data_IF_200921875576
#
_entry.id   IF_200921875576
#
_cell.length_a   1.000
_cell.length_b   1.000
_cell.length_c   1.000
_cell.angle_alpha   90.00
_cell.angle_beta   90.00
_cell.angle_gamma   90.00
#
_symmetry.space_group_name_H-M   'P 1'
#
loop_
_entity.id
_entity.type
_entity.pdbx_description
1 polymer ?
#
# COMPACT_ATOMS: atom_id res chain seq x y z
N UNK A 1 37.65 -48.09 -21.65
CA UNK A 1 36.95 -46.65 -22.39
C UNK A 1 36.70 -46.32 -20.38
N UNK A 2 36.87 -45.76 -19.57
CA UNK A 2 36.13 -45.88 -17.91
C UNK A 2 34.55 -43.94 -18.06
N UNK A 3 34.06 -44.04 -18.39
CA UNK A 3 33.19 -43.22 -18.51
C UNK A 3 33.63 -41.82 -17.48
N UNK A 4 33.97 -40.75 -17.81
CA UNK A 4 34.45 -39.77 -17.38
C UNK A 4 33.00 -38.56 -16.45
N UNK A 5 33.29 -39.01 -14.74
CA UNK A 5 32.63 -38.73 -14.45
C UNK A 5 32.07 -36.78 -14.51
N UNK A 6 31.24 -36.33 -15.23
CA UNK A 6 31.61 -34.71 -15.22
C UNK A 6 30.85 -34.34 -13.81
N UNK A 7 31.71 -33.70 -12.95
CA UNK A 7 31.11 -32.90 -11.93
C UNK A 7 29.71 -32.53 -12.01
N UNK A 8 28.89 -32.81 -10.90
CA UNK A 8 27.80 -32.43 -10.16
C UNK A 8 28.29 -31.04 -9.54
N UNK A 9 27.95 -29.70 -10.13
CA UNK A 9 28.23 -28.73 -9.18
C UNK A 9 27.86 -29.02 -7.73
N UNK A 10 28.11 -28.71 -6.64
CA UNK A 10 27.68 -28.96 -5.44
C UNK A 10 26.51 -27.55 -5.47
N UNK A 11 25.25 -27.99 -4.24
CA UNK A 11 24.00 -27.56 -4.27
C UNK A 11 23.95 -26.33 -3.23
N UNK A 12 25.50 -26.97 -2.23
CA UNK A 12 25.90 -25.60 -1.60
C UNK A 12 27.10 -24.09 -2.26
N UNK A 13 27.86 -24.67 -3.14
CA UNK A 13 28.10 -23.63 -3.99
C UNK A 13 27.19 -22.77 -5.25
N UNK A 14 26.38 -23.05 -5.49
CA UNK A 14 25.30 -22.68 -6.64
C UNK A 14 24.73 -21.82 -5.50
N UNK A 15 23.85 -22.03 -4.05
CA UNK A 15 22.80 -21.53 -3.52
C UNK A 15 23.91 -20.35 -3.02
N UNK A 16 25.36 -20.11 -2.39
CA UNK A 16 26.34 -19.27 -1.74
C UNK A 16 26.28 -18.49 -3.30
N UNK A 17 26.34 -18.92 -4.65
CA UNK A 17 26.70 -17.77 -5.58
C UNK A 17 25.36 -16.93 -5.94
N UNK A 18 24.39 -17.74 -5.99
CA UNK A 18 22.70 -16.65 -6.14
C UNK A 18 22.73 -15.53 -4.91
N UNK A 19 22.81 -16.11 -3.51
CA UNK A 19 22.67 -15.17 -2.59
C UNK A 19 23.84 -14.34 -2.73
N UNK A 20 24.97 -13.95 -2.76
CA UNK A 20 26.17 -13.07 -3.16
C UNK A 20 25.60 -12.04 -4.41
N UNK A 21 25.13 -12.34 -5.11
CA UNK A 21 24.47 -12.11 -6.96
C UNK A 21 23.58 -11.30 -6.09
N UNK A 22 21.87 -11.10 -5.66
CA UNK A 22 20.95 -10.70 -5.17
C UNK A 22 21.61 -9.42 -4.05
N UNK A 23 22.62 -9.78 -3.33
CA UNK A 23 22.75 -8.85 -2.16
C UNK A 23 23.26 -7.61 -2.93
N UNK A 24 23.94 -8.01 -3.83
CA UNK A 24 24.85 -7.13 -4.95
C UNK A 24 23.87 -6.21 -5.52
N UNK A 25 22.60 -6.61 -6.05
CA UNK A 25 21.41 -6.40 -6.56
C UNK A 25 21.06 -5.05 -5.61
N UNK A 26 20.76 -5.31 -4.49
CA UNK A 26 20.15 -4.54 -3.05
C UNK A 26 20.93 -4.05 -3.12
N UNK A 27 22.48 -4.13 -2.89
CA UNK A 27 23.19 -2.91 -2.23
C UNK A 27 22.96 -1.62 -3.42
N UNK A 28 22.75 -2.28 -4.91
CA UNK A 28 23.04 -1.20 -6.20
C UNK A 28 21.56 -0.51 -5.99
N UNK A 29 20.31 -1.28 -5.82
CA UNK A 29 19.30 -0.90 -5.80
C UNK A 29 19.00 0.43 -4.60
N UNK A 30 19.76 -0.04 -3.67
CA UNK A 30 19.74 1.21 -2.05
C UNK A 30 20.41 2.25 -2.89
N UNK A 31 21.65 2.32 -3.19
CA UNK A 31 22.78 3.42 -3.80
C UNK A 31 22.04 3.97 -5.13
N UNK A 32 20.99 3.71 -5.77
CA UNK A 32 20.38 4.00 -7.20
C UNK A 32 19.56 4.89 -5.98
N UNK A 33 18.82 4.45 -5.24
CA UNK A 33 17.52 4.72 -4.73
C UNK A 33 17.62 6.24 -3.76
N UNK A 34 18.80 6.19 -3.73
CA UNK A 34 19.14 7.68 -2.36
C UNK A 34 20.06 8.67 -3.67
N UNK A 35 20.38 8.15 -4.42
CA UNK A 35 20.88 9.01 -5.44
C UNK A 35 19.78 9.57 -5.95
N UNK A 36 18.95 8.79 -6.32
CA UNK A 36 17.42 9.26 -7.17
C UNK A 36 16.60 10.68 -6.07
N UNK A 37 16.93 10.06 -4.93
CA UNK A 37 16.29 11.27 -4.19
C UNK A 37 16.57 12.03 -3.45
N UNK A 38 18.26 12.56 -4.06
CA UNK A 38 18.97 13.61 -3.58
C UNK A 38 18.94 14.29 -4.64
N UNK A 39 18.06 14.08 -5.73
CA UNK A 39 17.74 14.59 -7.07
C UNK A 39 16.33 15.36 -7.08
N UNK A 40 15.26 14.82 -5.87
CA UNK A 40 14.16 15.69 -5.98
C UNK A 40 13.99 16.66 -4.70
N UNK A 41 13.21 17.34 -4.45
CA UNK A 41 12.73 17.94 -3.32
C UNK A 41 11.61 16.89 -2.92
N UNK A 42 11.26 17.45 -1.71
CA UNK A 42 10.45 16.67 -0.94
C UNK A 42 9.03 17.10 -1.17
N UNK A 43 9.00 18.28 -1.80
CA UNK A 43 8.11 19.18 -2.62
C UNK A 43 7.28 18.06 -3.71
N UNK A 44 8.23 17.52 -4.68
CA UNK A 44 7.93 16.76 -6.01
C UNK A 44 7.62 15.78 -5.50
N UNK A 45 8.28 14.97 -4.78
CA UNK A 45 7.99 13.70 -4.14
C UNK A 45 6.92 13.18 -3.43
N UNK A 46 6.45 14.54 -2.64
CA UNK A 46 5.10 14.46 -2.26
C UNK A 46 3.97 14.89 -3.46
N UNK A 47 4.31 15.33 -4.25
CA UNK A 47 2.93 15.56 -5.41
C UNK A 47 2.95 14.21 -6.50
N UNK A 48 4.17 13.29 -6.44
CA UNK A 48 3.36 12.27 -6.93
C UNK A 48 3.66 10.63 -6.05
N UNK A 49 3.48 11.72 -4.83
CA UNK A 49 3.50 10.21 -3.55
C UNK A 49 4.46 9.24 -3.30
N UNK A 50 6.15 9.76 -4.22
CA UNK A 50 7.27 8.61 -4.63
C UNK A 50 7.46 8.53 -2.59
N UNK A 51 7.47 7.08 -2.14
CA UNK A 51 8.09 6.81 -1.07
C UNK A 51 8.62 5.76 -1.21
N UNK A 52 9.72 5.22 -1.23
CA UNK A 52 10.55 3.80 -0.93
C UNK A 52 10.29 3.27 -0.36
N UNK A 53 9.74 2.18 0.05
CA UNK A 53 9.41 1.22 0.56
C UNK A 53 11.20 0.64 1.74
N UNK A 54 11.22 1.09 2.96
CA UNK A 54 12.40 0.43 3.08
C UNK A 54 12.79 -1.32 3.23
N UNK A 55 14.01 -1.71 2.90
CA UNK A 55 13.77 -3.21 2.54
C UNK A 55 13.44 -4.42 3.70
N UNK A 56 13.76 -3.69 5.20
CA UNK A 56 13.33 -4.70 6.26
C UNK A 56 11.92 -4.41 6.22
N UNK A 57 11.23 -3.49 6.03
CA UNK A 57 9.37 -3.69 6.18
C UNK A 57 9.01 -4.69 4.63
N UNK A 58 9.60 -4.57 3.56
CA UNK A 58 9.71 -5.39 2.04
C UNK A 58 10.16 -6.67 2.53
N UNK A 59 10.58 -7.49 3.01
CA UNK A 59 11.02 -8.67 3.10
C UNK A 59 10.20 -8.88 4.60
N UNK A 60 9.55 -8.27 5.71
CA UNK A 60 8.66 -8.84 6.22
C UNK A 60 6.98 -8.92 5.41
N UNK A 61 6.51 -8.19 4.99
CA UNK A 61 5.48 -8.46 3.93
C UNK A 61 5.36 -9.63 2.96
N UNK A 62 6.63 -9.46 2.31
CA UNK A 62 6.92 -10.74 1.47
C UNK A 62 7.03 -11.92 2.08
N UNK A 63 7.98 -12.18 3.32
CA UNK A 63 7.68 -13.15 4.02
C UNK A 63 6.61 -13.62 4.64
N UNK A 64 5.45 -12.61 4.65
CA UNK A 64 4.11 -13.02 5.68
C UNK A 64 3.45 -13.47 4.62
N UNK A 65 3.50 -13.11 3.01
CA UNK A 65 2.43 -12.89 2.06
C UNK A 65 2.96 -14.77 1.56
N UNK A 66 4.37 -14.52 1.15
CA UNK A 66 4.81 -16.57 1.39
C UNK A 66 4.00 -17.57 1.64
N UNK A 67 3.82 -17.02 3.33
CA UNK A 67 3.30 -17.94 4.65
C UNK A 67 1.86 -18.53 4.48
N UNK A 68 1.29 -16.98 3.82
CA UNK A 68 -0.22 -17.28 3.13
C UNK A 68 -0.59 -17.60 1.96
N UNK A 69 0.79 -18.46 1.07
CA UNK A 69 0.76 -18.75 -0.10
C UNK A 69 0.78 -20.92 0.39
N UNK A 70 0.16 -21.54 -0.76
CA UNK A 70 0.37 -22.93 -0.70
C UNK A 70 1.78 -23.22 -0.97
N UNK A 71 2.35 -24.03 -0.24
CA UNK A 71 3.51 -24.72 -0.33
C UNK A 71 3.81 -25.43 -1.70
N UNK A 72 5.17 -24.95 -2.16
CA UNK A 72 5.13 -25.79 -3.76
C UNK A 72 4.34 -25.12 -5.40
N UNK A 73 3.79 -24.20 -4.64
CA UNK A 73 3.24 -23.83 -6.20
C UNK A 73 3.89 -22.89 -6.83
N UNK A 74 4.31 -22.09 -7.96
CA UNK A 74 5.15 -21.25 -9.00
C UNK A 74 4.66 -19.77 -8.48
N UNK A 75 5.57 -18.81 -8.10
CA UNK A 75 5.09 -17.69 -7.73
C UNK A 75 5.30 -17.17 -9.53
N UNK A 76 3.92 -15.91 -9.50
CA UNK A 76 3.83 -14.87 -10.55
C UNK A 76 3.72 -13.76 -9.67
N UNK A 77 4.44 -13.07 -9.69
CA UNK A 77 4.67 -11.65 -8.92
C UNK A 77 4.17 -10.53 -10.03
N UNK A 78 3.31 -9.47 -9.35
CA UNK A 78 2.98 -8.31 -9.40
C UNK A 78 3.02 -6.99 -8.75
N UNK A 79 4.05 -6.23 -9.06
CA UNK A 79 4.06 -4.95 -8.40
C UNK A 79 3.20 -3.54 -9.36
N UNK A 80 2.30 -3.13 -9.43
CA UNK A 80 1.81 -2.16 -10.70
C UNK A 80 2.52 -0.69 -10.03
N UNK A 81 3.12 -0.78 -8.86
CA UNK A 81 3.83 0.72 -8.73
C UNK A 81 5.10 0.44 -7.84
N UNK A 82 5.97 -0.39 -8.79
CA UNK A 82 7.33 -0.89 -8.87
C UNK A 82 8.30 0.25 -8.26
N UNK A 83 8.70 1.44 -8.36
CA UNK A 83 9.69 1.88 -8.59
C UNK A 83 10.99 1.54 -8.41
N UNK A 84 11.96 1.32 -7.72
CA UNK A 84 13.32 0.81 -7.70
C UNK A 84 13.06 -0.47 -7.52
N UNK A 85 12.09 -1.09 -7.08
CA UNK A 85 11.72 -2.47 -6.78
C UNK A 85 11.99 -3.13 -5.42
N UNK A 86 11.66 -2.57 -4.27
CA UNK A 86 11.96 -2.40 -3.19
C UNK A 86 10.86 -4.48 -2.81
N UNK A 87 10.28 -4.13 -3.14
CA UNK A 87 9.12 -5.87 -3.34
C UNK A 87 9.85 -6.71 -4.09
N UNK A 88 10.53 -6.76 -5.58
CA UNK A 88 11.27 -7.41 -6.09
C UNK A 88 12.52 -7.99 -5.90
N UNK A 89 13.10 -7.11 -4.98
CA UNK A 89 14.44 -7.41 -4.38
C UNK A 89 14.39 -8.12 -2.85
N UNK A 90 13.41 -7.94 -2.15
CA UNK A 90 12.69 -8.97 -1.13
C UNK A 90 12.21 -10.22 -1.56
N UNK A 91 11.61 -10.36 -2.18
CA UNK A 91 11.01 -11.72 -3.26
C UNK A 91 12.00 -12.34 -3.48
N UNK A 92 12.73 -11.87 -4.24
CA UNK A 92 14.03 -12.71 -4.75
C UNK A 92 14.95 -13.07 -3.05
N UNK A 93 15.17 -12.52 -2.24
CA UNK A 93 15.82 -12.66 -1.62
C UNK A 93 15.27 -13.77 -0.66
N UNK A 94 14.15 -13.86 -0.38
CA UNK A 94 13.18 -14.63 0.61
C UNK A 94 12.69 -15.68 -0.12
N UNK A 95 12.82 -16.46 -1.52
CA UNK A 95 11.59 -16.98 -2.39
C UNK A 95 12.97 -17.57 -3.07
N UNK A 96 13.23 -19.13 -3.20
CA UNK A 96 14.31 -19.43 -4.10
C UNK A 96 13.85 -19.19 -5.36
N UNK A 97 14.82 -18.80 -6.30
CA UNK A 97 14.42 -18.60 -7.74
C UNK A 97 14.03 -19.78 -8.26
N UNK A 98 13.91 -21.01 -7.98
CA UNK A 98 13.18 -22.08 -8.48
C UNK A 98 11.58 -21.99 -8.62
N UNK A 99 10.86 -21.31 -7.33
CA UNK A 99 9.75 -21.09 -7.08
C UNK A 99 9.51 -19.40 -7.75
N UNK A 100 10.05 -18.70 -8.47
CA UNK A 100 9.78 -17.78 -8.99
C UNK A 100 9.43 -18.06 -10.51
N UNK A 101 8.00 -18.20 -10.88
CA UNK A 101 7.53 -18.43 -12.48
C UNK A 101 7.77 -17.00 -13.56
N UNK A 102 7.41 -16.30 -13.15
CA UNK A 102 7.07 -14.82 -13.69
C UNK A 102 7.08 -13.98 -12.16
N UNK A 103 7.51 -12.54 -12.89
CA UNK A 103 7.69 -11.29 -12.21
C UNK A 103 7.49 -9.85 -12.90
N UNK A 104 6.57 -8.89 -12.81
CA UNK A 104 5.96 -7.78 -13.94
C UNK A 104 5.88 -6.78 -13.06
N UNK A 105 6.47 -5.72 -13.43
CA UNK A 105 6.19 -3.79 -12.33
C UNK A 105 5.96 -3.65 -13.28
N UNK A 106 5.51 -1.82 -13.07
CA UNK A 106 4.95 -1.14 -13.69
C UNK A 106 5.52 -0.06 -12.51
N UNK A 107 6.00 1.23 -13.30
CA UNK A 107 6.58 2.20 -13.04
C UNK A 107 6.14 3.43 -14.35
N UNK A 108 5.68 4.86 -13.83
CA UNK A 108 5.78 5.54 -14.60
C UNK A 108 6.61 6.69 -14.70
N UNK A 109 7.21 7.05 -13.80
CA UNK A 109 8.44 8.20 -13.56
C UNK A 109 9.82 7.55 -14.50
N UNK A 110 10.19 7.97 -15.11
CA UNK A 110 11.32 8.08 -16.24
C UNK A 110 12.63 7.99 -14.82
N UNK A 111 12.65 9.16 -14.38
CA UNK A 111 13.33 8.97 -12.85
C UNK A 111 13.80 8.11 -12.33
N UNK A 112 12.73 7.39 -11.52
CA UNK A 112 13.49 6.22 -11.35
C UNK A 112 12.99 4.90 -11.75
N UNK A 113 12.57 4.77 -13.22
CA UNK A 113 12.36 3.75 -13.68
C UNK A 113 13.51 3.66 -14.89
N UNK A 114 13.53 4.26 -15.56
CA UNK A 114 15.28 4.00 -16.15
C UNK A 114 16.53 3.30 -15.72
N UNK A 115 16.47 3.93 -14.64
CA UNK A 115 17.92 3.09 -13.42
C UNK A 115 17.26 1.56 -13.04
N UNK A 116 16.22 1.86 -12.92
CA UNK A 116 15.64 0.34 -11.81
C UNK A 116 15.80 -0.98 -13.19
N UNK A 117 15.22 -0.31 -14.30
CA UNK A 117 15.42 -1.20 -15.50
C UNK A 117 16.61 -1.98 -15.53
N UNK A 118 17.45 -0.80 -16.19
CA UNK A 118 19.06 -1.22 -16.08
C UNK A 118 19.58 -2.17 -15.01
N UNK A 119 19.03 -2.11 -13.69
CA UNK A 119 19.81 -2.64 -12.66
C UNK A 119 19.02 -4.16 -12.84
N UNK A 120 18.00 -4.18 -13.30
CA UNK A 120 16.77 -5.47 -13.21
C UNK A 120 16.65 -6.43 -14.39
N UNK A 121 17.77 -5.57 -15.68
CA UNK A 121 17.98 -6.39 -16.78
C UNK A 121 18.13 -7.68 -17.11
N UNK A 122 19.18 -8.26 -16.15
CA UNK A 122 19.74 -9.39 -15.94
C UNK A 122 18.78 -10.54 -15.48
N UNK A 123 17.76 -10.16 -15.01
CA UNK A 123 16.85 -10.89 -14.28
C UNK A 123 15.46 -11.53 -15.01
N UNK A 124 14.90 -12.12 -14.55
CA UNK A 124 13.28 -12.57 -14.60
C UNK A 124 12.25 -11.28 -15.26
N UNK A 125 12.57 -10.30 -14.22
CA UNK A 125 11.33 -8.95 -14.35
C UNK A 125 11.31 -8.53 -16.11
N UNK A 126 9.66 -8.32 -15.42
CA UNK A 126 9.50 -7.66 -16.88
C UNK A 126 9.20 -6.68 -16.68
N UNK A 127 10.03 -5.47 -16.44
CA UNK A 127 10.01 -4.15 -16.01
C UNK A 127 9.35 -3.22 -17.23
N UNK A 128 8.15 -2.14 -16.84
CA UNK A 128 7.39 -1.67 -17.87
C UNK A 128 7.20 -0.22 -17.34
N UNK A 129 8.11 0.24 -17.88
CA UNK A 129 8.02 1.71 -17.83
C UNK A 129 6.65 2.79 -18.60
N UNK A 130 5.75 2.26 -17.87
CA UNK A 130 4.15 2.51 -18.53
C UNK A 130 3.40 2.99 -17.51
N UNK A 131 2.34 4.05 -17.55
CA UNK A 131 1.33 4.17 -17.05
C UNK A 131 0.28 2.90 -16.57
N UNK A 132 0.33 2.51 -15.76
CA UNK A 132 -0.59 1.32 -15.18
C UNK A 132 -1.60 1.32 -15.06
N UNK A 133 -2.42 2.47 -15.26
CA UNK A 133 -3.57 2.76 -14.80
C UNK A 133 -4.66 2.57 -16.55
N UNK A 134 -3.59 2.97 -17.27
CA UNK A 134 -4.10 2.60 -18.66
C UNK A 134 -3.60 1.05 -19.29
N UNK A 135 -2.86 0.29 -18.44
CA UNK A 135 -3.01 -1.31 -18.91
C UNK A 135 -4.01 -1.90 -18.79
N UNK A 136 -4.28 -3.29 -19.53
CA UNK A 136 -5.36 -4.18 -19.49
C UNK A 136 -4.67 -5.37 -18.54
N UNK A 137 -5.51 -5.70 -18.05
CA UNK A 137 -5.36 -7.27 -17.43
C UNK A 137 -5.02 -8.45 -18.70
N UNK A 138 -4.32 -9.23 -18.04
CA UNK A 138 -3.86 -10.66 -18.67
C UNK A 138 -5.09 -11.23 -19.25
N UNK A 139 -5.81 -11.58 -20.18
CA UNK A 139 -6.97 -12.50 -20.57
C UNK A 139 -7.49 -13.58 -20.01
N UNK A 140 -6.25 -14.59 -20.05
CA UNK A 140 -6.27 -15.54 -19.56
C UNK A 140 -5.83 -15.89 -18.28
N UNK A 141 -6.40 -17.33 -17.65
CA UNK A 141 -6.55 -17.08 -16.15
C UNK A 141 -5.32 -17.54 -15.69
N UNK A 142 -4.33 -18.08 -16.67
CA UNK A 142 -3.20 -18.93 -16.36
C UNK A 142 -2.18 -17.39 -16.65
N UNK A 143 -2.37 -16.65 -17.29
CA UNK A 143 -1.36 -16.12 -17.23
C UNK A 143 -1.51 -14.54 -16.41
N UNK A 144 -2.68 -14.62 -15.39
CA UNK A 144 -2.53 -13.74 -14.39
C UNK A 144 -1.72 -13.72 -12.81
N UNK A 145 -1.88 -13.07 -12.14
CA UNK A 145 -0.88 -13.16 -11.05
C UNK A 145 -1.22 -13.76 -9.45
N UNK A 146 -0.60 -14.69 -9.05
CA UNK A 146 -0.75 -14.68 -7.69
C UNK A 146 -0.10 -14.74 -6.45
N UNK A 147 1.08 -13.48 -6.47
CA UNK A 147 0.96 -12.67 -5.89
C UNK A 147 1.09 -11.42 -6.55
N UNK A 148 0.38 -10.35 -5.45
CA UNK A 148 0.25 -8.93 -5.73
C UNK A 148 0.95 -7.71 -4.79
N UNK A 149 2.09 -7.66 -4.59
CA UNK A 149 2.66 -6.49 -3.40
C UNK A 149 2.74 -5.17 -3.81
N UNK A 150 2.11 -3.84 -2.93
CA UNK A 150 2.28 -2.93 -3.45
C UNK A 150 2.19 -1.72 -2.32
N UNK A 151 3.23 -1.01 -2.59
CA UNK A 151 3.24 0.71 -2.03
C UNK A 151 2.89 1.44 -3.02
N UNK A 152 1.60 1.14 -3.30
CA UNK A 152 0.97 2.41 -4.62
C UNK A 152 1.62 3.90 -4.33
N UNK A 153 1.12 4.86 -5.06
CA UNK A 153 1.29 6.46 -4.86
C UNK A 153 0.34 7.17 -4.05
N UNK A 154 1.06 7.54 -2.93
CA UNK A 154 -0.28 8.35 -1.81
C UNK A 154 -0.49 9.58 -2.30
N UNK A 155 -1.16 9.83 -3.88
CA UNK A 155 -1.33 10.95 -4.70
C UNK A 155 -2.91 10.99 -4.05
N UNK A 156 -2.69 12.67 -3.28
CA UNK A 156 -4.09 13.02 -2.87
C UNK A 156 -5.25 13.32 -4.29
N UNK A 157 -6.76 13.48 -3.57
CA UNK A 157 -7.55 13.52 -4.86
C UNK A 157 -7.52 14.82 -5.87
N UNK A 158 -6.98 15.90 -4.98
CA UNK A 158 -6.70 17.22 -6.14
C UNK A 158 -5.93 17.07 -6.65
N UNK A 159 -5.16 15.95 -7.00
CA UNK A 159 -3.36 16.08 -8.20
C UNK A 159 -3.97 14.98 -9.09
N UNK A 160 -5.59 14.37 -9.12
CA UNK A 160 -5.79 13.38 -9.91
C UNK A 160 -6.21 13.89 -11.34
N UNK A 161 -6.21 15.02 -11.63
CA UNK A 161 -6.54 16.32 -13.21
C UNK A 161 -6.91 15.60 -13.60
N UNK A 162 -8.02 15.61 -14.63
CA UNK A 162 -8.59 14.80 -16.06
C UNK A 162 -9.12 13.26 -16.71
N UNK A 163 -8.16 12.56 -15.78
CA UNK A 163 -8.80 11.00 -16.00
C UNK A 163 -9.75 10.39 -14.77
N UNK A 164 -9.80 10.94 -13.50
CA UNK A 164 -10.84 11.29 -12.41
C UNK A 164 -11.81 10.31 -12.92
N UNK A 165 -13.14 10.75 -14.05
CA UNK A 165 -14.22 10.15 -14.43
C UNK A 165 -13.94 8.92 -15.28
N UNK A 166 -12.78 8.77 -15.56
CA UNK A 166 -12.16 7.28 -16.82
C UNK A 166 -12.11 6.06 -15.40
N UNK A 167 -10.74 6.68 -14.49
CA UNK A 167 -10.15 5.93 -13.69
C UNK A 167 -11.77 5.16 -12.88
N UNK A 168 -12.83 5.89 -12.15
CA UNK A 168 -14.05 5.77 -11.58
C UNK A 168 -14.64 4.45 -12.24
N UNK A 169 -14.79 4.77 -13.84
CA UNK A 169 -15.26 4.16 -14.65
C UNK A 169 -15.02 2.62 -14.40
N UNK A 170 -13.71 2.24 -14.74
CA UNK A 170 -12.66 0.96 -14.50
C UNK A 170 -12.50 0.53 -12.96
N UNK A 171 -12.37 1.50 -12.37
CA UNK A 171 -12.74 1.01 -11.16
C UNK A 171 -13.98 0.15 -10.37
N UNK A 172 -15.16 0.35 -10.61
CA UNK A 172 -16.38 -0.13 -11.10
C UNK A 172 -16.12 -0.90 -12.06
N UNK A 173 -16.06 -1.15 -13.12
CA UNK A 173 -15.66 -2.36 -13.66
C UNK A 173 -14.66 -4.06 -13.47
N UNK A 174 -13.87 -3.22 -12.79
CA UNK A 174 -12.54 -4.31 -12.35
C UNK A 174 -12.83 -5.04 -10.79
N UNK A 175 -13.68 -3.76 -10.31
CA UNK A 175 -13.48 -4.67 -8.49
C UNK A 175 -15.12 -3.63 -8.11
N UNK A 176 -16.03 -3.73 -9.00
CA UNK A 176 -17.45 -2.76 -8.36
C UNK A 176 -16.65 -2.06 -7.29
N UNK A 177 -15.98 -1.04 -7.67
CA UNK A 177 -15.64 -0.24 -6.24
C UNK A 177 -16.28 1.01 -7.19
N UNK A 178 -17.39 1.55 -6.51
CA UNK A 178 -17.97 2.98 -6.81
C UNK A 178 -17.15 4.16 -5.87
N UNK A 179 -16.10 4.64 -5.84
CA UNK A 179 -15.39 5.39 -6.17
C UNK A 179 -15.86 7.09 -5.69
N UNK A 180 -15.59 7.35 -4.80
CA UNK A 180 -15.78 8.69 -4.21
C UNK A 180 -14.47 9.97 -5.50
N UNK A 181 -14.84 11.24 -5.56
CA UNK A 181 -14.43 12.18 -5.64
C UNK A 181 -13.11 12.67 -4.73
N UNK A 182 -13.32 11.77 -3.52
CA UNK A 182 -12.43 12.11 -2.51
C UNK A 182 -11.12 11.13 -2.40
N UNK A 183 -11.25 10.25 -3.01
CA UNK A 183 -10.26 8.82 -3.16
C UNK A 183 -8.96 9.05 -3.93
N UNK A 184 -8.06 8.46 -3.18
CA UNK A 184 -6.36 8.89 -3.70
C UNK A 184 -6.45 7.95 -4.65
N UNK A 185 -5.31 8.02 -4.94
CA UNK A 185 -4.63 7.21 -5.73
C UNK A 185 -4.65 5.71 -5.96
N UNK A 186 -4.36 5.33 -4.71
CA UNK A 186 -3.98 4.02 -4.36
C UNK A 186 -5.10 3.46 -4.49
N UNK A 187 -6.50 4.02 -4.42
CA UNK A 187 -7.33 3.41 -3.80
C UNK A 187 -7.92 2.52 -5.63
N UNK A 188 -7.89 3.21 -6.78
CA UNK A 188 -7.50 2.94 -8.02
C UNK A 188 -6.57 1.64 -8.58
N UNK A 189 -5.03 2.24 -8.18
CA UNK A 189 -4.27 0.72 -7.97
C UNK A 189 -4.77 -0.37 -7.56
N UNK A 190 -5.49 -0.43 -6.23
CA UNK A 190 -5.92 -1.63 -5.74
C UNK A 190 -7.63 -1.84 -6.64
N UNK A 191 -7.66 -1.44 -7.05
CA UNK A 191 -9.30 -1.54 -7.98
C UNK A 191 -9.35 -2.14 -9.47
N UNK A 192 -8.02 -1.42 -10.15
CA UNK A 192 -7.68 -2.06 -11.38
C UNK A 192 -6.56 -3.21 -11.45
N UNK A 193 -6.16 -3.86 -9.88
CA UNK A 193 -5.15 -4.45 -9.83
C UNK A 193 -5.83 -6.31 -9.49
N UNK A 194 -7.17 -5.78 -9.71
CA UNK A 194 -8.26 -6.69 -9.29
C UNK A 194 -8.30 -8.08 -10.54
N UNK A 195 -8.14 -7.19 -11.57
CA UNK A 195 -8.40 -7.79 -13.13
C UNK A 195 -7.56 -8.42 -13.16
N UNK A 196 -6.06 -7.99 -12.30
CA UNK A 196 -4.62 -8.96 -12.83
C UNK A 196 -4.64 -10.17 -11.97
N UNK A 197 -5.40 -10.13 -10.87
CA UNK A 197 -5.15 -11.07 -9.83
C UNK A 197 -6.02 -12.60 -10.53
N UNK A 198 -5.37 -13.67 -10.01
CA UNK A 198 -5.80 -14.94 -10.52
C UNK A 198 -6.53 -15.20 -9.48
N UNK A 199 -7.64 -16.20 -9.33
CA UNK A 199 -8.37 -16.99 -8.73
C UNK A 199 -7.58 -17.28 -7.22
N UNK A 200 -7.45 -17.30 -6.20
CA UNK A 200 -6.62 -17.31 -4.84
C UNK A 200 -5.17 -16.53 -4.57
N UNK A 201 -5.19 -15.83 -5.53
CA UNK A 201 -3.74 -14.51 -5.64
C UNK A 201 -3.90 -14.29 -3.85
N UNK A 202 -2.92 -14.34 -3.55
CA UNK A 202 -2.40 -13.36 -2.34
C UNK A 202 -1.96 -12.06 -2.48
N UNK A 203 -2.44 -10.75 -2.21
CA UNK A 203 -2.23 -9.67 -2.22
C UNK A 203 -1.98 -9.08 -1.03
N UNK A 204 -1.38 -7.92 -1.04
CA UNK A 204 -0.85 -7.42 0.34
C UNK A 204 -0.31 -5.71 -0.39
N UNK A 205 -0.91 -4.92 0.55
CA UNK A 205 -1.22 -3.05 0.11
C UNK A 205 -0.53 -2.61 1.23
N UNK A 206 0.69 -1.56 1.37
CA UNK A 206 0.79 -0.73 1.92
C UNK A 206 0.46 -0.05 1.61
N UNK A 207 -0.75 1.03 2.45
CA UNK A 207 -1.96 1.99 1.92
C UNK A 207 -1.83 2.66 3.11
N UNK A 208 -2.52 4.12 3.09
CA UNK A 208 -2.73 5.03 3.93
C UNK A 208 -3.93 4.54 5.22
N UNK A 209 -3.85 4.34 6.29
CA UNK A 209 -4.54 3.89 7.54
C UNK A 209 -6.05 4.51 7.24
N UNK A 210 -6.19 5.82 7.09
CA UNK A 210 -7.51 6.87 6.83
C UNK A 210 -8.05 5.85 6.34
N UNK A 211 -8.33 5.16 5.17
CA UNK A 211 -9.24 4.46 4.62
C UNK A 211 -10.66 4.01 5.55
N UNK A 212 -10.16 3.78 6.54
CA UNK A 212 -10.56 2.35 7.88
C UNK A 212 -11.57 3.70 9.15
N UNK A 213 -11.24 5.21 8.60
CA UNK A 213 -12.34 6.01 9.03
C UNK A 213 -13.07 6.62 8.28
N UNK A 214 -12.27 6.96 7.28
CA UNK A 214 -13.10 8.04 6.28
C UNK A 214 -14.07 7.67 5.83
N UNK A 215 -14.84 8.54 4.95
CA UNK A 215 -16.11 8.31 4.32
C UNK A 215 -16.06 7.60 3.06
N UNK A 216 -14.80 8.24 2.40
CA UNK A 216 -14.73 7.75 0.54
C UNK A 216 -13.88 6.34 1.03
N UNK A 217 -13.34 6.30 2.66
CA UNK A 217 -12.71 4.38 2.65
C UNK A 217 -14.01 3.66 2.58
N UNK A 218 -15.56 3.56 2.69
CA UNK A 218 -16.40 2.87 2.59
C UNK A 218 -16.70 2.22 1.23
N UNK A 219 -15.59 2.62 -0.23
CA UNK A 219 -16.38 1.86 -1.28
C UNK A 219 -14.56 0.73 -0.63
N UNK A 220 -13.32 1.12 -0.23
CA UNK A 220 -12.22 0.52 -0.06
C UNK A 220 -12.99 -0.54 0.71
N UNK A 221 -13.44 -0.53 2.24
CA UNK A 221 -13.88 -1.46 3.13
C UNK A 221 -14.95 -2.55 1.94
N UNK A 222 -16.25 -2.00 1.42
CA UNK A 222 -16.73 -2.48 0.59
C UNK A 222 -16.18 -4.01 -0.20
N UNK A 223 -15.34 -3.27 -0.82
CA UNK A 223 -14.67 -4.25 -1.90
C UNK A 223 -13.78 -5.60 -0.82
N UNK A 224 -13.00 -4.93 0.54
CA UNK A 224 -12.76 -5.40 1.00
C UNK A 224 -13.50 -6.86 1.53
N UNK A 225 -14.85 -6.44 2.27
CA UNK A 225 -15.66 -7.52 2.49
C UNK A 225 -16.22 -8.10 1.52
N UNK A 226 -16.37 -7.80 -0.04
CA UNK A 226 -17.39 -8.15 -0.80
C UNK A 226 -16.62 -8.93 -2.00
N UNK A 227 -15.83 -8.49 -2.62
CA UNK A 227 -14.99 -9.04 -3.48
C UNK A 227 -13.91 -9.59 -3.28
N UNK A 228 -13.38 -9.51 -2.53
CA UNK A 228 -12.28 -10.36 -1.81
C UNK A 228 -12.74 -10.83 -0.55
N UNK A 229 -11.10 -11.84 -0.08
CA UNK A 229 -11.33 -12.36 0.85
C UNK A 229 -10.20 -11.70 2.14
N UNK A 230 -10.38 -10.75 2.86
CA UNK A 230 -9.58 -10.17 3.56
C UNK A 230 -9.20 -11.35 4.44
N UNK A 231 -7.98 -11.12 4.75
CA UNK A 231 -7.07 -11.48 6.12
C UNK A 231 -6.49 -11.00 7.17
N UNK A 232 -5.88 -9.84 7.09
CA UNK A 232 -5.21 -9.37 7.99
C UNK A 232 -5.34 -7.82 7.51
N UNK A 233 -5.41 -6.83 8.45
CA UNK A 233 -4.45 -5.33 8.68
C UNK A 233 -3.96 -5.28 9.53
N UNK A 234 -2.86 -4.87 9.31
CA UNK A 234 -1.64 -4.37 10.28
C UNK A 234 -1.20 -2.79 9.92
N UNK A 235 -1.46 -2.10 11.22
CA UNK A 235 -0.95 -1.12 11.74
C UNK A 235 -0.11 -1.16 12.69
N UNK A 236 1.26 0.13 11.88
CA UNK A 236 2.30 0.58 12.70
C UNK A 236 2.13 1.68 14.06
N UNK A 237 2.38 1.19 14.85
CA UNK A 237 2.46 2.41 15.97
C UNK A 237 3.48 3.57 15.74
N UNK A 238 2.48 4.87 14.99
CA UNK A 238 3.93 5.79 14.53
C UNK A 238 4.95 6.65 16.38
N UNK A 239 4.65 6.58 17.07
CA UNK A 239 5.65 5.86 17.73
C UNK A 239 6.85 5.10 18.08
N UNK A 240 6.80 4.07 17.23
CA UNK A 240 7.48 3.36 16.96
C UNK A 240 8.80 3.79 15.93
N UNK A 241 10.09 4.01 16.18
CA UNK A 241 10.89 4.57 15.47
C UNK A 241 11.56 3.83 13.98
N UNK A 242 10.97 2.16 13.95
CA UNK A 242 11.54 1.76 13.10
C UNK A 242 11.45 1.69 11.55
N UNK A 243 10.21 2.97 11.32
CA UNK A 243 10.27 3.28 9.95
C UNK A 243 9.25 4.65 10.11
N UNK A 244 10.51 5.68 11.44
CA UNK A 244 9.47 6.69 10.74
C UNK A 244 9.33 7.82 9.20
N UNK A 245 9.98 7.31 8.62
CA UNK A 245 10.28 8.35 7.55
C UNK A 245 8.84 7.84 6.15
N UNK A 246 8.37 6.13 6.50
CA UNK A 246 7.86 5.91 5.39
C UNK A 246 6.30 5.54 6.62
N UNK A 247 5.87 5.28 7.39
CA UNK A 247 4.81 4.68 8.07
C UNK A 247 3.49 5.55 9.00
N UNK A 248 3.92 6.90 9.12
CA UNK A 248 3.16 7.80 9.74
C UNK A 248 1.84 7.70 8.94
N UNK A 249 0.92 6.51 9.68
CA UNK A 249 -0.24 6.70 9.16
C UNK A 249 -0.63 5.56 8.28
N UNK A 250 0.33 4.64 7.84
CA UNK A 250 0.23 3.24 6.92
C UNK A 250 -0.38 2.17 8.17
N UNK A 251 -1.34 1.21 7.02
CA UNK A 251 -1.35 0.09 7.43
C UNK A 251 -1.19 -1.17 6.08
N UNK A 252 -0.58 -2.25 6.28
CA UNK A 252 -0.56 -3.69 5.21
C UNK A 252 -1.92 -4.03 5.67
N UNK A 253 -2.29 -4.38 4.58
CA UNK A 253 -3.72 -4.91 3.88
C UNK A 253 -3.66 -5.94 3.61
N UNK A 254 -3.67 -7.44 4.20
CA UNK A 254 -3.63 -8.74 3.36
C UNK A 254 -5.12 -9.45 2.79
N UNK A 255 -5.10 -9.81 1.69
CA UNK A 255 -6.33 -10.14 1.21
C UNK A 255 -6.16 -11.56 0.54
N UNK A 256 -7.01 -12.22 0.39
CA UNK A 256 -7.13 -13.39 -1.01
C UNK A 256 -8.05 -12.97 -2.03
N UNK A 257 -7.77 -12.77 -3.82
CA UNK A 257 -8.13 -12.66 -4.77
C UNK A 257 -9.26 -13.79 -4.91
N UNK A 258 -10.12 -13.60 -3.93
CA UNK A 258 -11.52 -14.72 -3.45
C UNK A 258 -12.38 -14.58 -2.97
N UNK A 259 -13.81 -14.31 -3.65
CA UNK A 259 -14.83 -13.19 -3.07
C UNK A 259 -15.10 -14.03 -1.48
N UNK A 260 -15.40 -14.01 -0.86
CA UNK A 260 -15.19 -14.40 0.86
C UNK A 260 -16.85 -15.08 0.96
N UNK A 261 -16.92 -16.78 1.67
CA UNK A 261 -18.53 -17.12 1.86
C UNK A 261 -19.00 -16.00 2.76
N UNK A 262 -18.07 -15.07 2.86
CA UNK A 262 -19.17 -14.32 4.18
C UNK A 262 -19.69 -14.45 5.71
N UNK A 263 -18.29 -15.31 5.84
CA UNK A 263 -18.59 -16.08 7.15
C UNK A 263 -17.15 -16.60 7.53
N UNK A 264 -15.75 -15.39 7.83
CA UNK A 264 -14.75 -15.32 8.23
C UNK A 264 -14.61 -14.29 9.07
N UNK A 265 -13.12 -14.49 10.07
CA UNK A 265 -12.58 -13.83 11.12
C UNK A 265 -11.71 -13.10 10.28
N UNK A 266 -11.11 -11.76 10.18
CA UNK A 266 -10.20 -11.01 10.00
C UNK A 266 -9.32 -10.69 10.89
N UNK A 267 -7.73 -10.77 10.79
CA UNK A 267 -6.80 -10.66 11.95
C UNK A 267 -6.71 -9.02 11.59
N UNK A 268 -7.10 -8.61 13.08
CA UNK A 268 -6.36 -7.07 13.00
C UNK A 268 -5.10 -6.78 14.37
N UNK A 269 -4.23 -6.25 13.53
CA UNK A 269 -2.99 -6.02 14.65
C UNK A 269 -2.53 -4.87 14.74
N UNK A 270 -1.63 -4.63 15.93
CA UNK A 270 -0.78 -3.37 15.86
C UNK A 270 0.34 -3.07 17.00
N UNK A 271 1.01 -2.51 16.46
CA UNK A 271 2.56 -2.41 17.05
C UNK A 271 3.17 -2.91 16.86
N UNK A 272 4.74 -3.00 17.23
CA UNK A 272 5.73 -4.07 16.55
C UNK A 272 6.12 -4.67 15.07
N UNK A 273 6.65 -6.07 15.04
CA UNK A 273 6.28 -6.01 13.53
C UNK A 273 5.07 -7.06 13.23
N UNK A 274 5.32 -7.10 12.03
CA UNK A 274 3.95 -8.14 10.88
C UNK A 274 3.73 -9.60 11.91
N UNK A 275 5.34 -9.79 12.17
CA UNK A 275 5.04 -11.44 12.27
C UNK A 275 4.99 -11.24 14.34
N UNK A 276 5.05 -10.05 15.18
CA UNK A 276 5.46 -10.41 16.90
C UNK A 276 4.27 -8.54 16.52
N UNK A 277 3.37 -8.56 17.00
CA UNK A 277 2.39 -7.59 16.49
C UNK A 277 2.49 -7.24 18.07
N UNK A 278 1.69 -6.67 18.67
CA UNK A 278 2.17 -5.83 19.71
C UNK A 278 0.55 -6.26 20.34
N UNK A 279 -0.55 -6.00 19.56
CA UNK A 279 -1.50 -6.15 19.92
C UNK A 279 -2.27 -7.19 18.87
N UNK A 280 -2.81 -8.42 19.06
CA UNK A 280 -3.66 -9.04 17.91
C UNK A 280 -5.25 -9.00 18.31
N UNK A 281 -6.12 -9.13 17.24
CA UNK A 281 -7.67 -9.64 17.65
C UNK A 281 -8.18 -10.33 16.40
N UNK A 282 -9.20 -11.23 16.39
CA UNK A 282 -9.29 -11.69 15.09
C UNK A 282 -11.06 -11.19 15.47
N UNK A 283 -11.30 -10.40 14.20
CA UNK A 283 -12.66 -10.09 14.03
C UNK A 283 -13.78 -10.11 13.05
N UNK A 284 -14.53 -10.79 13.30
CA UNK A 284 -15.91 -11.56 12.41
C UNK A 284 -15.89 -10.42 11.39
N UNK A 285 -16.19 -11.06 10.34
CA UNK A 285 -16.90 -10.62 9.13
C UNK A 285 -18.34 -9.61 9.50
N UNK A 286 -19.27 -10.56 10.23
CA UNK A 286 -20.02 -9.68 10.66
C UNK A 286 -20.04 -8.37 11.08
N UNK A 287 -19.36 -8.06 12.07
CA UNK A 287 -18.78 -6.89 12.75
C UNK A 287 -18.28 -5.61 11.80
N UNK A 288 -17.64 -6.22 11.12
CA UNK A 288 -16.86 -5.49 10.14
C UNK A 288 -17.92 -4.84 9.26
N UNK A 289 -18.72 -5.20 9.17
CA UNK A 289 -19.97 -4.65 8.12
C UNK A 289 -20.92 -3.99 9.02
N UNK A 290 -20.73 -3.37 10.30
CA UNK A 290 -21.47 -2.85 10.93
C UNK A 290 -20.67 -1.88 11.47
N UNK A 291 -19.56 -2.10 11.74
CA UNK A 291 -18.33 -1.05 12.06
C UNK A 291 -18.30 0.20 11.70
N UNK A 292 -18.43 1.28 11.38
CA UNK A 292 -18.11 2.53 10.83
C UNK A 292 -16.36 2.61 10.72
N UNK A 293 -15.91 2.28 12.50
CA UNK A 293 -14.42 3.26 12.23
C UNK A 293 -13.46 1.64 12.90
N UNK A 294 -12.87 1.20 11.46
CA UNK A 294 -12.27 0.00 11.82
C UNK A 294 -10.78 0.00 12.40
N UNK A 295 -10.24 1.06 12.68
CA UNK A 295 -9.52 1.63 13.39
C UNK A 295 -8.89 1.54 14.69
N UNK A 296 -10.52 1.49 15.29
CA UNK A 296 -10.70 0.97 16.88
C UNK A 296 -9.85 -0.40 16.93
N UNK A 297 -9.50 -1.45 16.41
CA UNK A 297 -9.15 -2.87 16.01
C UNK A 297 -7.83 -2.60 16.04
N UNK A 298 -6.87 -3.68 16.52
CA UNK A 298 -7.44 -4.20 17.85
C UNK A 298 -7.07 -4.02 19.63
N UNK A 299 -7.13 -2.50 19.54
CA UNK A 299 -7.02 -1.50 20.71
C UNK A 299 -8.41 -1.72 21.31
N UNK A 300 -9.83 -1.93 20.88
CA UNK A 300 -11.17 -2.15 21.12
C UNK A 300 -11.71 -2.93 21.08
N UNK A 301 -12.96 -3.20 21.73
CA UNK A 301 -14.19 -4.21 21.53
C UNK A 301 -15.01 -3.55 20.76
N UNK A 302 -16.25 -4.60 20.04
CA UNK A 302 -17.02 -3.71 19.45
C UNK A 302 -17.90 -2.96 20.16
N UNK A 303 -18.30 -1.75 19.27
CA UNK A 303 -19.57 -1.08 20.29
C UNK A 303 -20.45 -1.71 20.37
N UNK A 304 -21.10 -1.63 21.85
CA UNK A 304 -22.33 -1.68 22.24
C UNK A 304 -22.61 -0.61 22.05
N UNK A 305 -23.89 -0.54 21.25
CA UNK A 305 -24.89 0.67 20.77
C UNK A 305 -25.91 0.47 22.58
N UNK A 306 -24.94 1.81 23.24
CA UNK A 306 -25.85 2.13 24.34
C UNK A 306 -27.05 2.90 24.18
N UNK A 307 -28.39 2.69 24.70
CA UNK A 307 -29.49 3.10 24.28
C UNK A 307 -29.67 4.44 24.76
N UNK A 308 -28.40 5.38 24.88
CA UNK A 308 -28.40 6.28 26.25
C UNK A 308 -28.79 7.40 24.74
N UNK A 309 -29.11 8.84 24.79
CA UNK A 309 -28.91 10.39 23.89
C UNK A 309 -28.03 9.76 23.39
N UNK A 310 -27.42 10.66 22.43
CA UNK A 310 -26.25 10.76 21.11
C UNK A 310 -26.31 12.62 21.58
N UNK A 311 -24.83 13.03 21.64
CA UNK A 311 -25.08 14.23 21.31
C UNK A 311 -25.31 15.16 20.60
N UNK A 312 -25.63 14.87 19.03
CA UNK A 312 -26.61 14.87 18.45
C UNK A 312 -27.75 14.87 18.23
N UNK A 313 -28.54 14.19 19.53
CA UNK A 313 -30.39 14.21 19.95
C UNK A 313 -30.33 15.92 21.09
N UNK A 314 -29.20 16.58 21.06
CA UNK A 314 -29.38 17.81 22.34
C UNK A 314 -28.51 19.18 21.36
N UNK A 315 -27.62 18.59 20.24
CA UNK A 315 -27.02 19.82 19.90
C UNK A 315 -26.87 19.89 18.82
N UNK A 316 -26.74 21.00 17.94
CA UNK A 316 -26.19 20.65 16.93
C UNK A 316 -24.86 21.39 16.55
N UNK A 317 -24.02 20.13 16.42
CA UNK A 317 -22.66 20.77 16.40
C UNK A 317 -21.67 20.84 14.82
N UNK A 318 -21.42 22.40 14.48
CA UNK A 318 -20.84 22.76 13.92
C UNK A 318 -19.21 22.58 13.69
N UNK A 319 -18.78 22.79 12.86
CA UNK A 319 -17.25 23.18 12.67
C UNK A 319 -17.02 25.00 12.85
N UNK A 320 -15.69 25.13 13.36
CA UNK A 320 -15.35 26.71 13.45
C UNK A 320 -15.41 26.80 11.97
N UNK A 321 -14.97 28.20 11.93
CA UNK A 321 -14.40 28.94 10.48
C UNK A 321 -13.13 28.67 10.30
N UNK A 322 -13.30 28.05 9.15
CA UNK A 322 -12.23 28.04 8.48
C UNK A 322 -12.33 28.98 7.19
N UNK A 323 -10.70 30.00 7.90
CA UNK A 323 -10.24 30.92 7.57
C UNK A 323 -9.70 30.80 6.01
N UNK A 324 -9.31 29.70 5.33
CA UNK A 324 -8.56 29.32 4.44
C UNK A 324 -6.97 30.16 4.20
N UNK A 325 -6.75 31.18 5.04
CA UNK A 325 -5.25 31.81 4.95
C UNK A 325 -5.57 32.46 6.37
N UNK A 326 -4.66 31.60 7.19
CA UNK A 326 -4.81 32.02 9.01
C UNK A 326 -3.68 33.12 9.00
N UNK A 327 -2.68 33.44 8.41
CA UNK A 327 -1.76 34.18 8.83
C UNK A 327 -2.49 35.67 7.65
N UNK A 328 -3.01 35.69 7.03
CA UNK A 328 -3.84 37.02 6.63
C UNK A 328 -4.80 37.09 7.32
N UNK A 329 -5.95 36.59 8.33
CA UNK A 329 -7.14 36.73 8.98
C UNK A 329 -6.38 36.84 10.72
N UNK A 330 -5.55 36.44 10.90
CA UNK A 330 -5.44 36.04 12.30
C UNK A 330 -3.76 37.26 12.82
N UNK A 331 -4.56 38.03 13.27
CA UNK A 331 -3.20 39.10 13.62
C UNK A 331 -3.26 39.44 15.25
N UNK A 332 -2.14 39.05 15.96
CA UNK A 332 -1.89 39.45 16.96
C UNK A 332 -2.14 40.88 17.53
N UNK A 333 -2.28 41.20 18.73
CA UNK A 333 -2.92 42.52 19.15
C UNK A 333 -2.24 43.46 19.00
N UNK A 334 -0.54 42.92 18.62
CA UNK A 334 0.96 43.89 18.62
C UNK A 334 0.50 44.03 17.10
N UNK A 335 0.58 43.04 16.13
CA UNK A 335 0.44 43.79 14.34
C UNK A 335 -0.54 44.40 14.30
N UNK A 336 -2.23 44.49 14.88
CA UNK A 336 -2.83 45.23 15.05
C UNK A 336 -2.75 46.82 15.29
N UNK A 337 -1.85 46.62 16.19
CA UNK A 337 -1.68 48.15 16.63
C UNK A 337 -0.56 48.34 16.02
N UNK A 338 0.59 47.76 15.76
CA UNK A 338 1.98 48.26 14.19
C UNK A 338 1.18 48.63 12.94
N UNK A 339 -0.11 47.96 12.55
CA UNK A 339 -0.70 48.10 11.19
C UNK A 339 -1.44 49.72 11.26
N UNK A 340 -1.82 49.95 12.14
CA UNK A 340 -3.15 51.02 13.11
C UNK A 340 -4.17 50.67 12.31
N UNK A 341 -4.75 49.54 12.43
CA UNK A 341 -5.50 48.70 12.23
C UNK A 341 -6.84 49.27 13.54
N UNK A 342 -8.33 49.08 12.71
CA UNK A 342 -9.51 49.14 13.46
C UNK A 342 -9.57 48.21 14.16
N UNK A 343 -9.97 48.17 15.61
CA UNK A 343 -9.82 46.66 16.45
C UNK A 343 -11.21 46.67 16.51
N UNK A 344 -11.92 47.56 16.33
CA UNK A 344 -13.70 46.59 16.19
C UNK A 344 -13.67 46.17 15.13
N UNK A 345 -13.07 46.03 13.99
CA UNK A 345 -13.15 44.58 13.00
C UNK A 345 -12.52 43.52 13.43
N UNK A 346 -11.64 43.18 14.33
CA UNK A 346 -11.39 41.87 15.25
C UNK A 346 -12.13 41.63 16.34
N UNK A 347 -12.41 39.97 15.79
CA UNK A 347 -12.46 39.45 17.18
C UNK A 347 -11.70 38.34 18.09
N UNK A 348 -11.93 38.04 19.07
CA UNK A 348 -11.56 37.31 19.48
C UNK A 348 -11.24 35.84 19.11
N UNK A 349 -10.31 35.57 18.99
CA UNK A 349 -10.42 33.67 18.61
C UNK A 349 -10.02 32.87 19.21
#
# INVERSE_FOLDING_TARGET
>A
MQPVHQPVADPVVFVAITMTKFTALESRRQEIQVELDSLKTQEERNVMGQFSTPIALAKDIITHAKNLMPKGVKIRFFDPAFGTGAFFSALTSTVSSSRIEAATGFEVDEHYGKPARELWSKTILDYQLKDFTKQKPPAEECDKFNLIICNPPYVRHHHINGQKKHLQAKALESANMKLSGLAGLYCYFMALSHGWMNENAIAAWLIPSEFMDVNYGQSVKNYLLNEVTLLQIHRFDPSDVQFYDALVSSAVVWFKGKKSDNNHNVKFTFGGTINKPAQEKDVSWKVLTTEKKWSRFPLSDQRQESGYPKLRNFFAVKRGIATGDNKFFILSRIQIESLNLPIEQFRPI
#
